data_IF_351226038495
#
_entry.id   IF_351226038495
#
_cell.length_a   1.000
_cell.length_b   1.000
_cell.length_c   1.000
_cell.angle_alpha   90.00
_cell.angle_beta   90.00
_cell.angle_gamma   90.00
#
_symmetry.space_group_name_H-M   'P 1'
#
loop_
_entity.id
_entity.type
_entity.pdbx_description
1 polymer ?
#
# COMPACT_ATOMS: atom_id res chain seq x y z
N UNK A 1 -20.43 25.29 -28.47
CA UNK A 1 -20.21 23.52 -28.27
C UNK A 1 -18.74 23.78 -28.43
N UNK A 2 -17.47 24.54 -28.92
CA UNK A 2 -16.37 24.15 -28.74
C UNK A 2 -15.63 24.37 -27.52
N UNK A 3 -15.94 24.94 -26.89
CA UNK A 3 -15.53 25.22 -25.29
C UNK A 3 -16.26 24.14 -24.30
N UNK A 4 -17.26 23.48 -24.57
CA UNK A 4 -17.20 22.35 -24.07
C UNK A 4 -16.90 20.97 -23.89
N UNK A 5 -15.89 21.05 -25.89
CA UNK A 5 -15.23 20.05 -25.95
C UNK A 5 -14.03 20.06 -25.13
N UNK A 6 -13.30 21.76 -24.87
CA UNK A 6 -12.11 21.75 -24.50
C UNK A 6 -12.09 21.75 -23.05
N UNK A 7 -13.13 22.07 -22.22
CA UNK A 7 -13.45 21.96 -20.47
C UNK A 7 -13.69 20.09 -20.36
N UNK A 8 -14.41 19.82 -21.17
CA UNK A 8 -14.20 18.12 -20.85
C UNK A 8 -12.94 17.76 -21.36
N UNK A 9 -11.69 17.72 -21.93
CA UNK A 9 -10.61 17.66 -22.45
C UNK A 9 -9.58 17.40 -21.12
N UNK A 10 -9.83 19.26 -20.48
CA UNK A 10 -9.21 19.31 -19.57
C UNK A 10 -10.08 18.38 -17.80
N UNK A 11 -10.79 18.34 -17.79
CA UNK A 11 -11.32 17.40 -17.00
C UNK A 11 -10.89 15.65 -17.08
N UNK A 12 -10.50 15.10 -18.30
CA UNK A 12 -9.91 14.01 -18.68
C UNK A 12 -8.71 14.07 -18.04
N UNK A 13 -8.10 15.29 -18.39
CA UNK A 13 -6.27 15.38 -18.03
C UNK A 13 -6.19 15.25 -16.68
N UNK A 14 -7.48 16.20 -15.74
CA UNK A 14 -7.01 16.16 -14.25
C UNK A 14 -7.60 15.03 -13.22
N UNK A 15 -8.67 14.41 -14.01
CA UNK A 15 -8.79 13.06 -13.69
C UNK A 15 -8.08 12.26 -13.45
N UNK A 16 -6.96 11.54 -14.59
CA UNK A 16 -5.92 10.82 -14.98
C UNK A 16 -5.03 11.02 -14.22
N UNK A 17 -4.59 12.37 -13.57
CA UNK A 17 -3.55 13.14 -12.86
C UNK A 17 -4.02 12.91 -11.66
N UNK A 18 -5.30 13.13 -10.97
CA UNK A 18 -5.64 12.60 -10.33
C UNK A 18 -6.11 11.15 -9.28
N UNK A 19 -6.46 10.29 -10.10
CA UNK A 19 -6.06 8.49 -9.97
C UNK A 19 -4.80 8.37 -10.05
N UNK A 20 -4.00 8.70 -10.63
CA UNK A 20 -2.44 8.50 -10.88
C UNK A 20 -1.39 9.13 -9.10
N UNK A 21 -1.47 10.17 -8.62
CA UNK A 21 -1.22 10.50 -7.88
C UNK A 21 -1.62 10.06 -6.02
N UNK A 22 -3.10 10.11 -6.66
CA UNK A 22 -3.84 9.63 -5.41
C UNK A 22 -3.70 7.91 -4.83
N UNK A 23 -3.06 6.96 -6.03
CA UNK A 23 -2.98 5.68 -5.79
C UNK A 23 -4.66 5.08 -6.15
N UNK A 24 -5.51 5.95 -6.95
CA UNK A 24 -6.94 5.18 -6.82
C UNK A 24 -7.10 4.09 -7.25
N UNK A 25 -6.47 3.20 -8.34
CA UNK A 25 -6.63 1.70 -8.39
C UNK A 25 -6.35 1.00 -7.34
N UNK A 26 -5.57 1.27 -6.14
CA UNK A 26 -5.15 0.40 -5.22
C UNK A 26 -6.55 0.43 -4.76
N UNK A 27 -7.36 -0.75 -4.26
CA UNK A 27 -8.26 -1.43 -2.90
C UNK A 27 -7.96 -0.17 -2.04
N UNK A 28 -8.89 -0.57 -1.51
CA UNK A 28 -9.34 0.73 -0.16
C UNK A 28 -8.73 -0.73 0.88
N UNK A 29 -7.61 -0.46 1.36
CA UNK A 29 -7.32 -0.78 3.02
C UNK A 29 -8.06 -1.32 3.65
N UNK A 30 -8.48 -2.55 4.38
CA UNK A 30 -9.74 -2.81 5.68
C UNK A 30 -9.06 -1.20 6.77
N UNK A 31 -8.27 -0.90 6.61
CA UNK A 31 -8.14 0.33 7.76
C UNK A 31 -8.66 1.65 7.08
N UNK A 32 -9.79 2.26 7.71
CA UNK A 32 -10.57 3.23 7.28
C UNK A 32 -9.74 4.95 7.20
N UNK A 33 -8.43 5.05 8.14
CA UNK A 33 -8.06 6.33 8.41
C UNK A 33 -6.55 6.29 7.81
N UNK A 34 -6.46 5.10 6.84
CA UNK A 34 -5.27 4.85 5.84
C UNK A 34 -5.26 4.90 4.67
N UNK A 35 -4.80 5.33 3.90
CA UNK A 35 -4.50 5.56 2.38
C UNK A 35 -3.45 4.71 1.82
N UNK A 36 -3.99 4.01 0.66
CA UNK A 36 -2.91 2.99 -0.05
C UNK A 36 -1.50 4.04 -0.31
N UNK A 37 -1.47 5.04 -0.58
CA UNK A 37 -0.18 5.65 -0.94
C UNK A 37 0.23 6.00 0.39
N UNK A 38 -0.19 6.05 1.66
CA UNK A 38 0.42 6.89 2.99
C UNK A 38 1.02 5.24 3.39
N UNK A 39 0.31 4.06 3.07
CA UNK A 39 0.45 3.24 3.49
C UNK A 39 2.12 2.23 2.28
N UNK A 40 2.19 2.87 1.45
CA UNK A 40 3.13 2.45 0.63
C UNK A 40 4.78 3.58 0.65
N UNK A 41 4.02 4.73 1.33
CA UNK A 41 5.06 5.64 1.27
C UNK A 41 5.93 5.40 3.11
N UNK A 42 5.15 4.94 3.88
CA UNK A 42 5.66 3.86 5.28
C UNK A 42 6.83 2.97 4.69
N UNK A 43 6.34 2.02 3.76
CA UNK A 43 6.66 0.57 3.34
C UNK A 43 8.04 1.36 2.25
N UNK A 44 8.16 2.56 1.83
CA UNK A 44 9.42 3.19 1.33
C UNK A 44 10.14 3.93 1.84
N UNK A 45 9.92 4.14 3.49
CA UNK A 45 10.43 5.10 4.43
C UNK A 45 11.34 3.70 5.94
N UNK A 46 10.58 2.37 5.35
CA UNK A 46 11.35 1.42 6.07
C UNK A 46 12.10 0.98 5.19
N UNK A 47 13.38 0.85 6.02
CA UNK A 47 14.43 0.39 5.33
C UNK A 47 14.48 -1.69 5.37
N UNK A 48 13.58 -1.96 6.32
CA UNK A 48 13.04 -3.32 6.14
C UNK A 48 11.75 -3.24 4.76
N UNK A 49 11.74 -3.95 4.59
CA UNK A 49 10.46 -4.80 3.19
C UNK A 49 9.47 -5.08 3.81
N UNK A 50 8.95 -4.09 4.82
CA UNK A 50 8.13 -4.61 6.06
C UNK A 50 7.93 -3.25 6.84
N UNK A 51 6.55 -2.91 7.05
CA UNK A 51 6.70 -1.49 7.47
C UNK A 51 4.72 -1.91 8.37
N UNK A 52 4.91 -1.18 9.89
CA UNK A 52 3.86 -1.40 10.17
C UNK A 52 3.25 0.05 9.56
N UNK A 53 2.03 -0.12 9.31
CA UNK A 53 0.85 0.46 9.38
C UNK A 53 0.04 1.21 9.67
N UNK A 54 -0.67 0.16 10.66
CA UNK A 54 -1.48 0.55 11.70
C UNK A 54 -1.88 -0.10 12.96
N UNK A 55 -2.32 -0.01 13.84
CA UNK A 55 -2.32 -0.60 15.31
C UNK A 55 -4.28 -0.54 15.71
N UNK A 56 -5.24 -1.35 15.45
CA UNK A 56 -6.09 -1.38 15.69
C UNK A 56 -6.95 -2.29 16.73
N UNK A 57 -6.95 -2.23 18.17
CA UNK A 57 -7.85 -2.67 18.62
C UNK A 57 -6.59 -3.74 19.23
N UNK A 58 -6.24 -4.69 19.73
CA UNK A 58 -5.54 -5.80 19.71
C UNK A 58 -4.56 -6.40 18.47
N UNK A 59 -4.60 -6.23 17.53
CA UNK A 59 -4.20 -6.34 15.93
C UNK A 59 -3.03 -5.26 14.98
N UNK A 60 -2.60 -5.64 14.93
CA UNK A 60 -1.11 -4.74 14.15
C UNK A 60 -1.64 -4.84 12.48
N UNK A 61 -1.01 -4.12 11.74
CA UNK A 61 -1.43 -3.98 10.25
C UNK A 61 -0.01 -3.51 10.24
N UNK A 62 0.60 -4.51 9.14
CA UNK A 62 1.80 -4.89 8.44
C UNK A 62 1.64 -4.91 6.98
N UNK A 63 2.40 -3.86 6.03
CA UNK A 63 2.57 -4.11 4.88
C UNK A 63 3.83 -4.67 4.77
N UNK A 64 3.97 -5.33 3.08
CA UNK A 64 5.24 -5.86 2.63
C UNK A 64 5.24 -5.97 1.39
N UNK A 65 6.17 -5.39 0.50
CA UNK A 65 6.50 -5.99 -0.96
C UNK A 65 6.82 -7.08 -0.74
N UNK A 66 5.87 -7.57 -1.49
CA UNK A 66 5.62 -9.10 -2.20
C UNK A 66 6.63 -8.86 -3.68
N UNK A 67 7.59 -9.67 -3.47
CA UNK A 67 8.30 -9.60 -5.13
C UNK A 67 7.69 -10.50 -6.06
N UNK A 68 6.36 -10.51 -6.47
CA UNK A 68 5.58 -11.50 -6.76
C UNK A 68 5.21 -13.05 -5.68
N UNK A 69 5.74 -13.05 -4.77
CA UNK A 69 5.82 -14.15 -4.01
C UNK A 69 4.76 -14.46 -2.94
N UNK A 70 3.34 -14.11 -3.08
CA UNK A 70 2.43 -14.71 -2.34
C UNK A 70 2.15 -13.82 -0.62
N UNK A 71 1.05 -14.20 -0.57
CA UNK A 71 0.80 -13.92 0.94
C UNK A 71 1.90 -14.88 2.16
N UNK A 72 1.84 -16.38 1.84
CA UNK A 72 2.85 -17.78 2.15
C UNK A 72 3.96 -17.10 2.57
N UNK A 73 5.17 -16.41 1.72
CA UNK A 73 6.27 -15.65 1.51
C UNK A 73 6.61 -14.38 2.88
N UNK A 74 5.11 -13.54 2.28
CA UNK A 74 5.04 -12.32 3.32
C UNK A 74 4.89 -12.57 4.82
N UNK A 75 4.42 -13.70 4.66
CA UNK A 75 3.69 -14.25 6.75
C UNK A 75 5.19 -14.50 6.86
N UNK A 76 5.78 -15.48 6.50
CA UNK A 76 6.96 -15.86 6.69
C UNK A 76 8.18 -15.01 7.12
N UNK A 77 8.01 -14.19 6.12
CA UNK A 77 9.34 -12.85 6.38
C UNK A 77 8.53 -12.14 7.83
N UNK A 78 7.06 -11.64 7.54
CA UNK A 78 6.79 -10.85 8.68
C UNK A 78 7.11 -11.54 10.31
N UNK A 79 7.01 -12.72 10.08
CA UNK A 79 7.03 -13.54 11.12
C UNK A 79 8.78 -13.50 12.13
N UNK A 80 9.86 -13.97 10.62
CA UNK A 80 11.20 -13.76 10.99
C UNK A 80 11.66 -12.14 11.47
N UNK A 81 10.60 -11.23 10.88
CA UNK A 81 11.13 -9.94 11.10
C UNK A 81 10.80 -10.02 12.73
N UNK A 82 9.38 -10.33 12.85
CA UNK A 82 8.90 -9.94 14.41
C UNK A 82 10.20 -11.03 15.36
N UNK A 83 10.39 -11.79 15.26
CA UNK A 83 10.89 -12.83 16.20
C UNK A 83 11.96 -12.16 16.41
N UNK A 84 13.06 -11.31 15.43
CA UNK A 84 13.89 -10.42 15.66
C UNK A 84 13.61 -9.59 16.38
N UNK A 85 12.34 -8.56 16.74
CA UNK A 85 12.64 -7.51 16.76
C UNK A 85 11.11 -7.48 18.18
N UNK A 86 10.45 -8.57 18.34
CA UNK A 86 9.32 -8.63 19.37
C UNK A 86 9.00 -9.81 19.74
N UNK A 87 9.01 -10.80 20.53
CA UNK A 87 8.47 -12.25 20.80
C UNK A 87 7.13 -12.54 20.86
N UNK A 88 6.55 -11.74 21.30
CA UNK A 88 4.95 -11.45 22.26
C UNK A 88 3.86 -10.84 20.97
N UNK A 89 3.80 -11.36 19.77
CA UNK A 89 2.30 -10.74 19.27
C UNK A 89 1.21 -11.55 19.46
N UNK A 90 -0.40 -11.00 20.10
CA UNK A 90 -1.05 -11.62 20.35
C UNK A 90 -1.95 -11.69 18.79
N UNK A 91 -2.02 -10.95 17.87
CA UNK A 91 -2.33 -10.96 16.68
C UNK A 91 -1.82 -10.28 15.96
N UNK A 92 -1.90 -10.85 14.51
CA UNK A 92 -1.36 -9.73 13.01
C UNK A 92 -2.17 -10.66 12.06
N UNK A 93 -2.27 -8.86 11.55
CA UNK A 93 -2.69 -8.91 10.06
C UNK A 93 -1.79 -8.51 8.82
N UNK A 94 -1.62 -9.54 7.61
CA UNK A 94 -0.63 -9.17 7.38
C UNK A 94 -1.23 -8.83 5.32
N UNK A 95 -1.19 -7.58 5.29
CA UNK A 95 -1.13 -7.11 3.47
C UNK A 95 -0.55 -7.30 2.90
N UNK A 96 -0.65 -7.47 1.62
CA UNK A 96 0.40 -8.13 0.69
C UNK A 96 0.24 -6.92 -0.48
N UNK A 97 1.22 -5.82 -0.46
CA UNK A 97 1.11 -5.49 -2.33
C UNK A 97 1.83 -6.10 -2.96
N UNK A 98 1.14 -6.42 -4.20
CA UNK A 98 2.18 -6.80 -4.87
C UNK A 98 2.12 -5.41 -5.67
N UNK A 99 3.34 -4.45 -5.66
CA UNK A 99 3.50 -3.49 -6.43
C UNK A 99 4.66 -4.14 -7.50
N UNK A 100 3.72 -3.97 -8.67
CA UNK A 100 4.70 -4.03 -9.82
C UNK A 100 5.01 -3.17 -9.83
N UNK A 101 6.42 -3.48 -10.05
CA UNK A 101 6.90 -2.31 -10.00
C UNK A 101 7.05 -1.94 -11.73
N UNK A 102 6.02 -0.86 -12.09
CA UNK A 102 6.21 -0.63 -13.46
C UNK A 102 7.61 0.48 -13.68
N UNK A 103 8.47 -0.21 -13.73
CA UNK A 103 9.51 0.51 -14.33
C UNK A 103 8.92 1.14 -15.50
N UNK A 104 9.19 2.76 -15.21
CA UNK A 104 9.06 3.23 -16.49
C UNK A 104 10.24 3.26 -17.48
N UNK A 105 10.93 2.29 -18.25
CA UNK A 105 11.83 3.20 -19.21
C UNK A 105 11.36 3.14 -20.45
#
# INVERSE_FOLDING_TARGET
MKKVGFILGIAIVILTVFIFVNKLYYPSLPIENLSAKEAIDKLKESESKIAEIAVEGDSIWFITSSENKGISIADENINKWLVQRDGNLKKKMVLVCSLKKTEGD
#
